data_IF_303343976660
#
_entry.id   IF_303343976660
#
_cell.length_a   1.000
_cell.length_b   1.000
_cell.length_c   1.000
_cell.angle_alpha   90.00
_cell.angle_beta   90.00
_cell.angle_gamma   90.00
#
_symmetry.space_group_name_H-M   'P 1'
#
loop_
_entity.id
_entity.type
_entity.pdbx_description
1 polymer ?
#
# COMPACT_ATOMS: atom_id res chain seq x y z
N UNK A 1 -0.14 21.85 -0.92
CA UNK A 1 0.67 21.07 -2.08
C UNK A 1 1.67 19.55 -2.33
N UNK A 2 2.97 19.40 -1.46
CA UNK A 2 3.50 18.66 -1.43
C UNK A 2 3.38 17.25 -0.56
N UNK A 3 2.42 17.14 0.32
CA UNK A 3 1.93 16.12 0.85
C UNK A 3 0.88 15.29 0.64
N UNK A 4 0.02 16.08 -0.32
CA UNK A 4 -1.02 15.05 -1.25
C UNK A 4 -0.69 14.12 -2.09
N UNK A 5 0.64 14.99 -2.94
CA UNK A 5 1.62 14.35 -4.25
C UNK A 5 2.73 13.51 -3.71
N UNK A 6 3.09 13.39 -2.24
CA UNK A 6 4.29 12.54 -2.08
C UNK A 6 2.84 11.14 -1.70
N UNK A 7 1.96 11.28 -0.78
CA UNK A 7 1.25 10.11 -0.71
C UNK A 7 0.68 9.46 -2.35
N UNK A 8 0.37 10.40 -3.23
CA UNK A 8 -0.20 9.28 -3.76
C UNK A 8 0.68 8.71 -4.74
N UNK A 9 2.31 9.13 -4.80
CA UNK A 9 3.48 8.54 -5.26
C UNK A 9 3.33 7.15 -4.36
N UNK A 10 3.71 7.36 -3.33
CA UNK A 10 3.97 6.02 -2.45
C UNK A 10 3.19 5.34 -2.09
N UNK A 11 1.38 5.96 -1.74
CA UNK A 11 0.09 4.78 -1.96
C UNK A 11 0.44 4.03 -3.93
N UNK A 12 0.94 4.42 -4.61
CA UNK A 12 1.31 4.22 -5.89
C UNK A 12 2.33 3.00 -6.00
N UNK A 13 3.68 3.42 -5.05
CA UNK A 13 4.50 2.20 -5.12
C UNK A 13 4.06 1.75 -4.44
N UNK A 14 3.44 1.49 -3.54
CA UNK A 14 3.03 0.26 -2.20
C UNK A 14 2.33 -0.51 -2.76
N UNK A 15 0.84 0.02 -3.88
CA UNK A 15 0.02 -1.22 -4.22
C UNK A 15 0.46 -1.84 -5.69
N UNK A 16 1.65 -1.12 -6.27
CA UNK A 16 2.69 -1.63 -7.08
C UNK A 16 3.29 -3.18 -6.56
N UNK A 17 4.20 -2.39 -5.19
CA UNK A 17 4.55 -3.88 -4.29
C UNK A 17 3.86 -4.62 -3.89
N UNK A 18 2.54 -4.45 -3.44
CA UNK A 18 1.40 -5.06 -3.05
C UNK A 18 1.40 -6.41 -4.38
N UNK A 19 1.12 -5.91 -5.73
CA UNK A 19 0.60 -6.56 -6.47
C UNK A 19 1.91 -7.87 -6.98
N UNK A 20 3.47 -7.21 -6.67
CA UNK A 20 4.07 -8.07 -7.18
C UNK A 20 4.61 -8.69 -5.63
N UNK A 21 4.28 -8.58 -4.57
CA UNK A 21 4.34 -9.79 -3.34
C UNK A 21 3.33 -10.57 -3.73
N UNK A 22 2.39 -10.44 -4.01
CA UNK A 22 0.88 -11.60 -4.18
C UNK A 22 1.21 -12.74 -5.61
N UNK A 23 2.57 -11.91 -6.42
CA UNK A 23 2.60 -13.00 -7.49
C UNK A 23 3.62 -13.48 -7.08
N UNK A 24 4.61 -13.46 -6.48
CA UNK A 24 5.59 -14.11 -5.66
C UNK A 24 5.18 -15.12 -4.27
N UNK A 25 4.01 -14.81 -3.76
CA UNK A 25 3.28 -15.31 -3.05
C UNK A 25 2.35 -16.67 -3.59
N UNK A 26 2.22 -16.38 -4.80
CA UNK A 26 1.56 -17.67 -6.08
C UNK A 26 2.43 -18.30 -6.34
N UNK A 27 3.61 -17.79 -6.69
CA UNK A 27 5.14 -18.95 -6.88
C UNK A 27 5.48 -19.42 -6.12
N UNK A 28 5.27 -19.10 -4.80
CA UNK A 28 6.26 -19.32 -3.61
C UNK A 28 5.63 -20.60 -3.73
N UNK A 29 3.82 -20.55 -3.26
CA UNK A 29 3.00 -21.38 -3.25
C UNK A 29 2.82 -23.08 -4.14
N UNK A 30 2.93 -22.50 -5.22
CA UNK A 30 2.84 -23.21 -6.13
C UNK A 30 4.23 -24.07 -6.14
N UNK A 31 5.32 -23.55 -5.73
CA UNK A 31 6.77 -24.26 -5.89
C UNK A 31 7.16 -25.11 -4.81
N UNK A 32 6.05 -25.22 -4.06
CA UNK A 32 6.16 -25.82 -2.64
C UNK A 32 7.38 -25.07 -1.35
N UNK A 33 7.57 -24.03 -1.74
CA UNK A 33 8.36 -23.64 -0.99
C UNK A 33 7.65 -23.05 0.32
N UNK A 34 7.02 -23.51 0.97
CA UNK A 34 5.86 -23.39 2.15
C UNK A 34 6.45 -21.93 3.35
N UNK A 35 7.54 -22.08 3.23
CA UNK A 35 8.38 -21.01 4.39
C UNK A 35 8.62 -19.39 3.32
N UNK A 36 9.02 -19.45 2.77
CA UNK A 36 9.03 -18.44 1.40
C UNK A 36 7.16 -17.99 0.85
N UNK A 37 6.28 -18.80 1.40
CA UNK A 37 4.97 -18.31 1.14
C UNK A 37 4.37 -17.44 2.35
N UNK A 38 4.67 -18.00 3.10
CA UNK A 38 5.00 -17.40 4.64
C UNK A 38 5.00 -15.83 4.56
N UNK A 39 6.57 -15.53 3.98
CA UNK A 39 7.19 -14.72 4.12
C UNK A 39 6.65 -13.43 3.30
N UNK A 40 6.37 -14.22 1.54
CA UNK A 40 5.88 -13.26 0.44
C UNK A 40 4.35 -12.91 1.05
N UNK A 41 3.76 -13.57 1.85
CA UNK A 41 2.30 -13.25 2.06
C UNK A 41 2.13 -12.02 3.32
N UNK A 42 3.00 -12.15 4.40
CA UNK A 42 3.22 -11.20 5.37
C UNK A 42 4.10 -9.97 4.89
N UNK A 43 4.48 -10.12 4.11
CA UNK A 43 5.32 -8.79 2.85
C UNK A 43 4.06 -8.19 2.80
N UNK A 44 2.66 -8.92 1.74
CA UNK A 44 1.85 -8.63 0.85
C UNK A 44 0.71 -7.83 1.93
N UNK A 45 0.79 -8.36 3.14
CA UNK A 45 -0.29 -7.88 3.82
C UNK A 45 0.13 -6.79 4.42
N UNK A 46 1.43 -6.40 4.88
CA UNK A 46 1.75 -5.12 5.44
C UNK A 46 2.07 -4.06 4.46
N UNK A 47 2.49 -4.11 3.20
CA UNK A 47 2.31 -3.64 1.86
C UNK A 47 1.14 -2.92 2.47
N UNK A 48 -0.17 -3.59 1.69
CA UNK A 48 -1.56 -3.68 1.89
C UNK A 48 -1.73 -2.56 3.29
N UNK A 49 -1.68 -3.05 4.27
CA UNK A 49 -2.18 -2.36 5.02
C UNK A 49 -1.55 -0.67 5.39
N UNK A 50 -0.15 -0.99 5.03
CA UNK A 50 0.59 0.30 4.77
C UNK A 50 0.39 1.32 4.19
N UNK A 51 -0.15 1.22 3.31
CA UNK A 51 -0.78 1.73 1.86
C UNK A 51 -2.07 2.19 2.40
N UNK A 52 -2.88 1.67 3.00
CA UNK A 52 -4.21 1.85 3.44
C UNK A 52 -4.24 2.81 4.50
N UNK A 53 -3.44 2.49 5.60
CA UNK A 53 -3.29 3.54 6.68
C UNK A 53 -2.76 5.07 5.76
N UNK A 54 -1.74 5.20 5.57
CA UNK A 54 -1.61 6.32 4.89
C UNK A 54 -2.36 7.17 4.08
N UNK A 55 -2.74 6.64 3.18
CA UNK A 55 -4.06 7.25 2.50
C UNK A 55 -5.44 7.55 3.69
N UNK A 56 -5.91 6.65 4.36
CA UNK A 56 -6.83 7.13 5.20
C UNK A 56 -6.22 8.45 6.43
N UNK A 57 -5.06 7.82 6.50
CA UNK A 57 -4.32 9.52 7.67
C UNK A 57 -4.13 10.65 6.89
N UNK A 58 -4.89 10.81 5.65
CA UNK A 58 -4.62 11.64 5.23
C UNK A 58 -5.60 12.26 4.42
N UNK A 59 -6.19 11.72 4.20
CA UNK A 59 -8.27 12.05 4.02
C UNK A 59 -8.31 12.15 5.32
N UNK A 60 -8.32 11.61 6.75
CA UNK A 60 -8.56 12.48 8.22
C UNK A 60 -7.94 13.20 8.12
N UNK A 61 -6.46 13.52 8.28
CA UNK A 61 -6.08 14.97 7.85
C UNK A 61 -6.47 15.98 7.67
N UNK A 62 -6.72 15.84 5.90
CA UNK A 62 -7.02 16.86 5.40
C UNK A 62 -8.65 17.12 5.79
N UNK A 63 -9.43 16.42 5.75
CA UNK A 63 -10.86 16.51 6.86
C UNK A 63 -11.20 17.20 8.13
N UNK A 64 -9.91 17.36 8.68
CA UNK A 64 -9.68 17.73 10.35
C UNK A 64 -9.10 19.15 9.55
N UNK A 65 -8.60 19.86 9.01
CA UNK A 65 -8.17 20.74 8.40
C UNK A 65 -8.92 21.74 7.69
N UNK A 66 -10.39 21.14 7.06
CA UNK A 66 -11.25 21.94 6.49
C UNK A 66 -11.20 21.78 5.32
N UNK A 67 -9.74 21.50 4.60
CA UNK A 67 -9.60 21.55 3.31
C UNK A 67 -10.85 20.69 2.38
N UNK A 68 -11.31 22.34 1.29
CA UNK A 68 -12.46 21.94 0.74
C UNK A 68 -12.10 20.88 -0.20
N UNK A 69 -12.20 19.93 -0.36
CA UNK A 69 -12.17 18.64 -1.65
C UNK A 69 -10.74 18.59 -2.05
N UNK A 70 -10.50 16.91 -1.83
CA UNK A 70 -8.65 16.44 -2.28
C UNK A 70 -8.42 16.73 -3.31
N UNK A 71 -7.59 17.61 -3.35
CA UNK A 71 -6.97 17.75 -4.54
C UNK A 71 -5.71 17.04 -4.60
N UNK A 72 -6.08 15.85 -5.95
CA UNK A 72 -5.27 14.68 -6.13
C UNK A 72 -4.78 15.36 -6.84
N UNK A 73 -4.77 16.44 -8.02
CA UNK A 73 -4.00 17.54 -8.88
C UNK A 73 -3.81 18.76 -8.70
#
# INVERSE_FOLDING_TARGET
MKLNLFVAWTGYMLALLSIVSLAAFLYAAGSGNGGWALVAGIVCVVAVASAIAMIGTTVHHDHRLHRETPHLF
#
